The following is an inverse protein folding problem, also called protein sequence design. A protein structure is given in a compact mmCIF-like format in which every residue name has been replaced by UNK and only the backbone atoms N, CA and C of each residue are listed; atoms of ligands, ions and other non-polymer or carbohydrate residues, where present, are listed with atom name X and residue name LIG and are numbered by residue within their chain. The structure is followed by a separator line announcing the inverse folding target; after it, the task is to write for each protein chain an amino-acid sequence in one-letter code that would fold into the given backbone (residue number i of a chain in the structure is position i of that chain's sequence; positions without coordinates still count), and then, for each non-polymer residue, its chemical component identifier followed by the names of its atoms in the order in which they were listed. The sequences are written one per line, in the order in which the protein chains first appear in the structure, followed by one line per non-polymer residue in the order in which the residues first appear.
data_IF_735360955396
#
_entry.id   IF_735360955396
#
_cell.length_a   1.000
_cell.length_b   1.000
_cell.length_c   1.000
_cell.angle_alpha   90.00
_cell.angle_beta   90.00
_cell.angle_gamma   90.00
#
_symmetry.space_group_name_H-M   'P 1'
#
loop_
_entity.id
_entity.type
_entity.pdbx_description
1 polymer ?
2 water ?
#
# COMPACT_ATOMS: atom_id res chain seq x y z
N UNK A 3 -9.37 10.69 7.64
CA UNK A 3 -7.94 10.89 7.47
C UNK A 3 -7.62 11.40 6.06
N UNK A 4 -7.82 12.68 5.83
CA UNK A 4 -7.71 13.24 4.48
C UNK A 4 -6.26 13.40 4.03
N UNK A 5 -5.32 13.32 4.97
CA UNK A 5 -3.91 13.37 4.63
C UNK A 5 -3.37 11.99 4.31
N UNK A 6 -4.20 10.97 4.54
CA UNK A 6 -3.85 9.60 4.21
C UNK A 6 -4.29 9.28 2.79
N UNK A 7 -3.63 8.30 2.17
CA UNK A 7 -4.07 7.81 0.86
C UNK A 7 -5.50 7.36 0.91
N UNK A 8 -6.16 7.33 -0.23
CA UNK A 8 -7.50 6.79 -0.28
C UNK A 8 -7.50 5.34 0.13
N UNK A 9 -8.69 4.79 0.37
CA UNK A 9 -8.79 3.36 0.70
C UNK A 9 -8.09 2.51 -0.32
N UNK A 10 -7.44 1.47 0.16
CA UNK A 10 -6.67 0.63 -0.70
C UNK A 10 -7.59 -0.24 -1.53
N UNK A 11 -7.27 -0.36 -2.81
CA UNK A 11 -8.04 -1.21 -3.69
C UNK A 11 -7.16 -2.34 -4.14
N UNK A 12 -7.60 -3.55 -3.87
CA UNK A 12 -6.82 -4.72 -4.17
C UNK A 12 -7.38 -5.44 -5.36
N UNK A 13 -6.50 -5.69 -6.32
CA UNK A 13 -6.85 -6.48 -7.47
C UNK A 13 -5.95 -7.69 -7.50
N UNK A 14 -6.48 -8.82 -7.09
CA UNK A 14 -5.67 -10.01 -7.03
C UNK A 14 -5.38 -10.44 -8.44
N UNK A 15 -4.10 -10.72 -8.71
CA UNK A 15 -3.65 -11.09 -10.05
C UNK A 15 -3.41 -12.58 -10.19
N UNK A 16 -3.09 -13.22 -9.08
CA UNK A 16 -2.64 -14.60 -9.09
C UNK A 16 -2.63 -15.04 -7.65
N UNK A 17 -2.22 -16.29 -7.40
CA UNK A 17 -2.18 -16.77 -6.02
C UNK A 17 -1.19 -16.03 -5.17
N UNK A 18 -0.28 -15.31 -5.82
CA UNK A 18 0.85 -14.77 -5.11
C UNK A 18 1.11 -13.32 -5.42
N UNK A 19 0.20 -12.67 -6.13
CA UNK A 19 0.43 -11.28 -6.45
C UNK A 19 -0.85 -10.53 -6.69
N UNK A 20 -0.79 -9.27 -6.35
CA UNK A 20 -1.94 -8.42 -6.50
C UNK A 20 -1.45 -7.07 -6.91
N UNK A 21 -2.38 -6.31 -7.42
CA UNK A 21 -2.18 -4.92 -7.65
C UNK A 21 -2.90 -4.20 -6.54
N UNK A 22 -2.19 -3.24 -5.99
CA UNK A 22 -2.71 -2.38 -4.96
C UNK A 22 -2.83 -1.03 -5.60
N UNK A 23 -3.95 -0.37 -5.44
CA UNK A 23 -4.06 1.00 -5.90
C UNK A 23 -4.65 1.85 -4.80
N UNK A 24 -4.35 3.14 -4.88
CA UNK A 24 -4.89 4.07 -3.92
C UNK A 24 -4.90 5.44 -4.53
N UNK A 25 -5.89 6.20 -4.13
CA UNK A 25 -5.99 7.56 -4.57
C UNK A 25 -5.08 8.38 -3.69
N UNK A 26 -4.54 9.46 -4.25
CA UNK A 26 -3.70 10.33 -3.44
C UNK A 26 -4.56 10.94 -2.35
N UNK A 27 -3.94 11.31 -1.22
CA UNK A 27 -4.63 11.97 -0.12
C UNK A 27 -5.42 13.16 -0.62
N UNK A 28 -6.65 13.27 -0.15
CA UNK A 28 -7.54 14.36 -0.53
C UNK A 28 -6.92 15.68 -0.11
N UNK A 29 -6.24 15.68 1.02
CA UNK A 29 -5.62 16.88 1.56
C UNK A 29 -4.23 16.52 2.09
N UNK A 30 -3.24 16.44 1.19
CA UNK A 30 -1.87 16.15 1.60
C UNK A 30 -1.34 17.16 2.59
N UNK A 31 -0.61 16.73 3.62
CA UNK A 31 0.06 17.69 4.50
C UNK A 31 1.49 17.86 4.02
N UNK A 32 1.64 18.66 2.96
CA UNK A 32 2.93 18.86 2.33
C UNK A 32 2.89 18.39 0.89
N UNK A 33 4.03 18.51 0.23
CA UNK A 33 4.18 18.14 -1.16
C UNK A 33 4.53 16.68 -1.27
N UNK A 34 3.62 15.92 -1.88
CA UNK A 34 3.81 14.49 -2.01
C UNK A 34 4.84 14.21 -3.07
N UNK A 35 5.82 13.38 -2.70
CA UNK A 35 6.87 13.03 -3.62
C UNK A 35 6.84 11.55 -3.94
N UNK A 36 5.98 10.82 -3.26
CA UNK A 36 5.90 9.39 -3.45
C UNK A 36 5.12 8.77 -2.33
N UNK A 37 5.22 7.45 -2.25
CA UNK A 37 4.51 6.71 -1.24
C UNK A 37 5.41 5.63 -0.75
N UNK A 38 5.06 5.17 0.44
CA UNK A 38 5.67 4.00 0.99
C UNK A 38 4.57 3.00 1.17
N UNK A 39 4.78 1.82 0.61
CA UNK A 39 3.84 0.72 0.78
C UNK A 39 4.53 -0.35 1.54
N UNK A 40 3.98 -0.74 2.68
CA UNK A 40 4.56 -1.81 3.43
C UNK A 40 3.56 -2.92 3.52
N UNK A 41 4.02 -4.13 3.20
CA UNK A 41 3.25 -5.33 3.21
C UNK A 41 3.79 -6.33 4.21
N UNK A 42 2.89 -6.95 4.96
CA UNK A 42 3.25 -8.01 5.87
C UNK A 42 2.01 -8.80 6.18
N UNK A 43 2.20 -10.04 6.61
CA UNK A 43 1.07 -10.84 7.04
C UNK A 43 0.35 -10.09 8.14
N UNK A 44 -0.95 -10.04 8.03
CA UNK A 44 -1.80 -9.32 8.96
C UNK A 44 -1.69 -9.90 10.35
N UNK A 45 -1.40 -11.19 10.44
CA UNK A 45 -1.35 -11.86 11.73
C UNK A 45 -0.08 -11.49 12.47
N UNK A 46 0.79 -10.74 11.81
CA UNK A 46 2.03 -10.32 12.43
C UNK A 46 3.03 -11.45 12.55
N UNK A 47 4.28 -11.11 12.88
CA UNK A 47 5.32 -12.09 13.07
C UNK A 47 6.01 -12.45 11.76
N UNK A 48 5.44 -12.00 10.65
CA UNK A 48 5.97 -12.32 9.34
C UNK A 48 6.89 -11.26 8.80
N UNK A 49 7.63 -11.60 7.73
CA UNK A 49 8.49 -10.62 7.08
C UNK A 49 7.69 -9.54 6.40
N UNK A 50 8.26 -8.36 6.41
CA UNK A 50 7.62 -7.22 5.77
C UNK A 50 8.40 -6.87 4.52
N UNK A 51 7.67 -6.33 3.55
CA UNK A 51 8.28 -5.88 2.30
C UNK A 51 7.84 -4.46 2.01
N UNK A 52 8.81 -3.54 1.96
CA UNK A 52 8.51 -2.14 1.78
C UNK A 52 8.78 -1.78 0.36
N UNK A 53 7.83 -1.06 -0.21
CA UNK A 53 7.92 -0.60 -1.57
C UNK A 53 7.92 0.89 -1.57
N UNK A 54 8.96 1.45 -2.13
CA UNK A 54 9.04 2.89 -2.24
C UNK A 54 8.52 3.26 -3.61
N UNK A 55 7.43 4.02 -3.58
CA UNK A 55 6.79 4.50 -4.78
C UNK A 55 7.27 5.90 -5.01
N UNK A 56 7.77 6.11 -6.21
CA UNK A 56 8.35 7.36 -6.61
C UNK A 56 7.30 8.17 -7.33
N UNK A 57 6.97 9.33 -6.80
CA UNK A 57 6.05 10.21 -7.48
C UNK A 57 4.63 10.06 -7.05
N UNK A 58 3.84 10.98 -7.55
CA UNK A 58 2.46 11.10 -7.16
C UNK A 58 1.60 10.96 -8.38
N UNK A 59 0.36 10.57 -8.15
CA UNK A 59 -0.59 10.40 -9.22
C UNK A 59 -1.94 10.45 -8.55
N UNK A 60 -2.98 10.91 -9.26
CA UNK A 60 -4.32 10.86 -8.70
C UNK A 60 -4.61 9.49 -8.14
N UNK A 61 -4.24 8.47 -8.90
CA UNK A 61 -4.30 7.09 -8.44
C UNK A 61 -2.97 6.46 -8.72
N UNK A 62 -2.44 5.76 -7.72
CA UNK A 62 -1.19 5.06 -7.85
C UNK A 62 -1.48 3.60 -7.79
N UNK A 63 -0.66 2.82 -8.47
CA UNK A 63 -0.83 1.40 -8.53
C UNK A 63 0.52 0.76 -8.32
N UNK A 64 0.50 -0.37 -7.65
CA UNK A 64 1.69 -1.11 -7.38
C UNK A 64 1.36 -2.58 -7.45
N UNK A 65 2.15 -3.35 -8.18
CA UNK A 65 2.04 -4.80 -8.14
C UNK A 65 2.92 -5.31 -7.04
N UNK A 66 2.32 -6.10 -6.18
CA UNK A 66 2.99 -6.69 -5.05
C UNK A 66 3.00 -8.19 -5.26
N UNK A 67 4.19 -8.76 -5.48
CA UNK A 67 4.35 -10.20 -5.63
C UNK A 67 4.74 -10.84 -4.32
N UNK A 68 5.00 -12.13 -4.39
CA UNK A 68 5.55 -12.85 -3.26
C UNK A 68 4.55 -13.09 -2.17
N UNK A 69 3.28 -13.10 -2.52
CA UNK A 69 2.24 -13.36 -1.56
C UNK A 69 1.81 -14.81 -1.66
N UNK A 70 0.75 -15.13 -0.95
CA UNK A 70 0.27 -16.49 -0.91
C UNK A 70 -1.20 -16.36 -0.76
N UNK A 71 -1.89 -17.47 -0.97
CA UNK A 71 -3.32 -17.47 -0.80
C UNK A 71 -3.70 -17.85 0.61
N UNK A 72 -4.89 -17.41 1.00
CA UNK A 72 -5.51 -17.76 2.25
C UNK A 72 -4.73 -17.23 3.43
N UNK A 73 -3.97 -16.17 3.16
CA UNK A 73 -3.18 -15.51 4.17
C UNK A 73 -3.54 -14.04 4.12
N UNK A 74 -4.13 -13.51 5.19
CA UNK A 74 -4.38 -12.08 5.12
C UNK A 74 -3.11 -11.28 5.18
N UNK A 75 -3.00 -10.34 4.26
CA UNK A 75 -1.87 -9.43 4.22
C UNK A 75 -2.33 -8.05 4.57
N UNK A 76 -1.53 -7.40 5.41
CA UNK A 76 -1.80 -6.04 5.79
C UNK A 76 -0.90 -5.15 4.99
N UNK A 77 -1.51 -4.22 4.29
CA UNK A 77 -0.81 -3.22 3.53
C UNK A 77 -0.97 -1.90 4.20
N UNK A 78 0.10 -1.15 4.23
CA UNK A 78 0.14 0.15 4.85
C UNK A 78 0.69 1.08 3.81
N UNK A 79 -0.05 2.10 3.44
CA UNK A 79 0.41 3.05 2.47
C UNK A 79 0.47 4.41 3.10
N UNK A 80 1.63 5.05 3.00
CA UNK A 80 1.82 6.40 3.52
C UNK A 80 2.33 7.27 2.39
N UNK A 81 1.81 8.49 2.28
CA UNK A 81 2.41 9.44 1.38
C UNK A 81 3.77 9.80 1.91
N UNK A 82 4.73 9.90 1.02
CA UNK A 82 6.00 10.51 1.35
C UNK A 82 5.91 11.96 0.89
N UNK A 83 6.20 12.87 1.79
CA UNK A 83 6.27 14.28 1.42
C UNK A 83 7.71 14.72 1.59
N UNK A 84 7.99 15.93 1.13
CA UNK A 84 9.33 16.47 1.25
C UNK A 84 9.75 16.60 2.71
N UNK A 85 8.78 16.61 3.61
CA UNK A 85 9.02 16.86 5.03
C UNK A 85 8.93 15.60 5.87
N UNK A 86 8.27 14.58 5.33
CA UNK A 86 8.17 13.31 6.03
C UNK A 86 7.12 12.41 5.44
N UNK A 87 6.52 11.59 6.31
CA UNK A 87 5.47 10.69 5.90
C UNK A 87 4.14 11.17 6.41
N UNK A 88 3.13 10.99 5.56
CA UNK A 88 1.76 11.28 5.95
C UNK A 88 1.19 10.10 6.70
N UNK A 89 -0.03 10.25 7.22
CA UNK A 89 -0.63 9.11 7.93
C UNK A 89 -0.89 7.94 7.01
N UNK A 90 -0.86 6.76 7.60
CA UNK A 90 -1.05 5.56 6.83
C UNK A 90 -2.50 5.28 6.53
N UNK A 91 -2.71 4.68 5.37
CA UNK A 91 -3.94 4.01 5.04
C UNK A 91 -3.59 2.55 5.10
N UNK A 92 -4.37 1.79 5.84
CA UNK A 92 -4.17 0.36 5.97
C UNK A 92 -5.28 -0.35 5.24
N UNK A 93 -4.96 -1.51 4.71
CA UNK A 93 -5.93 -2.37 4.09
C UNK A 93 -5.44 -3.78 4.17
N UNK A 94 -6.35 -4.66 4.53
CA UNK A 94 -6.03 -6.08 4.60
C UNK A 94 -6.69 -6.78 3.45
N UNK A 95 -5.95 -7.71 2.86
CA UNK A 95 -6.42 -8.47 1.72
C UNK A 95 -6.02 -9.91 1.90
N UNK A 96 -6.92 -10.80 1.53
CA UNK A 96 -6.64 -12.21 1.39
C UNK A 96 -6.98 -12.60 -0.01
N UNK A 97 -6.07 -13.31 -0.67
CA UNK A 97 -6.35 -13.90 -1.96
C UNK A 97 -6.79 -15.33 -1.75
N UNK A 98 -7.94 -15.69 -2.30
CA UNK A 98 -8.42 -17.06 -2.30
C UNK A 98 -8.61 -17.54 -3.75
N UNK A 99 -8.66 -18.84 -3.95
CA UNK A 99 -9.06 -19.38 -5.25
C UNK A 99 -9.56 -20.81 -5.08
#
# INVERSE_FOLDING_TARGET
GSHMSAPGPLVFTALSPDSLQLSWERPRRPNGDIVGYLVTCEMAQGGGPATAFRVDGDSPESRLTVPGLSENVPYKFKVQARTTEGFGPEREGIITIES
#
